data_IF_243410018367
#
_entry.id   IF_243410018367
#
_cell.length_a   1.000
_cell.length_b   1.000
_cell.length_c   1.000
_cell.angle_alpha   90.00
_cell.angle_beta   90.00
_cell.angle_gamma   90.00
#
_symmetry.space_group_name_H-M   'P 1'
#
loop_
_entity.id
_entity.type
_entity.pdbx_description
1 polymer ?
#
# COMPACT_ATOMS: atom_id res chain seq x y z
N UNK A 1 68.30 13.33 -13.25
CA UNK A 1 67.30 14.59 -13.44
C UNK A 1 65.87 13.64 -13.32
N UNK A 2 64.92 13.39 -12.01
CA UNK A 2 64.40 12.24 -11.85
C UNK A 2 62.56 13.54 -12.22
N UNK A 3 61.76 13.09 -12.89
CA UNK A 3 60.68 13.49 -13.10
C UNK A 3 60.02 12.33 -12.93
N UNK A 4 59.00 12.04 -11.27
CA UNK A 4 58.32 10.89 -11.36
C UNK A 4 56.55 10.46 -11.65
N UNK A 5 56.28 10.20 -12.60
CA UNK A 5 55.18 10.13 -13.34
C UNK A 5 54.13 10.10 -12.03
N UNK A 6 53.40 11.19 -11.89
CA UNK A 6 51.86 11.40 -11.22
C UNK A 6 51.15 10.20 -11.78
N UNK A 7 51.07 9.62 -10.28
CA UNK A 7 49.81 8.63 -9.86
C UNK A 7 48.50 8.94 -10.40
N UNK A 8 48.27 7.93 -11.09
CA UNK A 8 46.92 7.08 -11.57
C UNK A 8 46.56 6.65 -10.09
N UNK A 9 45.96 6.95 -9.44
CA UNK A 9 44.73 6.63 -8.63
C UNK A 9 43.49 6.63 -8.53
N UNK A 10 42.45 6.15 -8.95
CA UNK A 10 41.14 5.43 -9.03
C UNK A 10 40.52 6.95 -8.12
N UNK A 11 39.55 7.10 -9.11
CA UNK A 11 38.07 7.63 -8.71
C UNK A 11 37.42 7.17 -7.47
N UNK A 12 37.18 7.50 -6.80
CA UNK A 12 36.44 7.52 -5.52
C UNK A 12 35.42 6.87 -5.78
N UNK A 13 34.41 5.38 -6.26
CA UNK A 13 33.54 5.59 -6.43
C UNK A 13 32.64 5.50 -5.17
N UNK A 14 32.16 6.84 -5.25
CA UNK A 14 31.12 7.52 -4.27
C UNK A 14 29.90 7.07 -4.61
N UNK A 15 29.38 5.91 -3.99
CA UNK A 15 28.87 4.63 -3.70
C UNK A 15 27.31 5.84 -4.09
N UNK A 16 26.98 5.83 -4.91
CA UNK A 16 25.99 6.48 -5.38
C UNK A 16 24.31 6.12 -4.99
N UNK A 17 23.94 6.08 -4.11
CA UNK A 17 22.83 5.56 -3.58
C UNK A 17 21.49 5.91 -4.27
N UNK A 18 20.81 5.29 -5.18
CA UNK A 18 19.77 5.90 -5.68
C UNK A 18 18.49 5.82 -4.94
N UNK A 19 17.83 7.35 -4.73
CA UNK A 19 16.71 6.72 -3.91
C UNK A 19 15.77 6.16 -4.70
N UNK A 20 15.10 5.33 -4.17
CA UNK A 20 13.74 4.14 -4.57
C UNK A 20 12.85 5.08 -4.22
N UNK A 21 11.89 5.92 -4.87
CA UNK A 21 11.05 6.01 -4.93
C UNK A 21 9.95 5.37 -5.03
N UNK A 22 9.54 5.40 -3.09
CA UNK A 22 8.29 4.79 -2.96
C UNK A 22 6.75 5.37 -3.65
N UNK A 23 6.62 4.61 -4.17
CA UNK A 23 4.89 5.09 -5.27
C UNK A 23 4.11 5.24 -3.22
N UNK A 24 3.31 6.12 -3.25
CA UNK A 24 2.63 6.40 -2.18
C UNK A 24 1.29 5.69 -2.90
N UNK A 25 1.54 4.48 -2.07
CA UNK A 25 0.04 3.73 -2.45
C UNK A 25 -0.99 4.55 -2.56
N UNK A 26 -1.59 4.86 -3.58
CA UNK A 26 -2.61 5.42 -3.78
C UNK A 26 -3.37 5.70 -3.31
N UNK A 27 -3.53 6.81 -1.85
CA UNK A 27 -4.38 6.43 -1.26
C UNK A 27 -5.42 6.00 -1.45
N UNK A 28 -5.75 4.43 -1.32
CA UNK A 28 -7.00 4.02 -1.76
C UNK A 28 -8.29 4.87 -2.11
N UNK A 29 -9.09 5.47 -2.73
CA UNK A 29 -9.67 6.34 -2.44
C UNK A 29 -10.68 5.46 -1.74
N UNK A 30 -11.23 6.10 -1.09
CA UNK A 30 -11.81 4.90 0.12
C UNK A 30 -13.12 4.94 -0.17
N UNK A 31 -13.75 4.11 -1.39
CA UNK A 31 -14.86 3.96 -2.03
C UNK A 31 -16.02 4.01 -1.35
N UNK A 32 -16.60 4.79 -1.10
CA UNK A 32 -17.58 5.52 -0.78
C UNK A 32 -18.69 4.66 -1.38
N UNK A 33 -19.37 3.76 -0.99
CA UNK A 33 -20.46 2.82 -1.79
C UNK A 33 -21.12 2.15 -0.68
N UNK A 34 -22.85 1.96 -1.12
CA UNK A 34 -23.90 1.44 -0.30
C UNK A 34 -23.35 0.52 0.26
N UNK A 35 -23.78 -0.24 1.67
CA UNK A 35 -23.98 -1.47 2.14
C UNK A 35 -25.15 -2.46 1.32
N UNK A 36 -25.08 -3.30 0.74
CA UNK A 36 -25.78 -4.11 0.60
C UNK A 36 -26.75 -4.44 1.49
N UNK A 37 -26.22 -4.13 3.29
CA UNK A 37 -27.89 -4.69 4.16
C UNK A 37 -28.16 -3.80 4.41
N UNK A 38 -27.68 -2.21 4.65
CA UNK A 38 -28.47 -1.54 5.77
C UNK A 38 -27.99 0.24 4.72
N UNK A 39 -28.22 0.12 3.61
CA UNK A 39 -28.10 1.09 2.47
C UNK A 39 -26.96 2.07 2.33
N UNK A 40 -26.74 2.20 4.01
CA UNK A 40 -25.61 3.33 4.02
C UNK A 40 -24.42 3.52 3.53
N UNK A 41 -23.99 4.62 2.39
CA UNK A 41 -23.05 5.10 1.54
C UNK A 41 -21.95 5.48 2.77
N UNK A 42 -21.24 4.43 2.76
CA UNK A 42 -19.79 4.51 3.58
C UNK A 42 -18.66 4.09 3.01
N UNK A 43 -17.27 3.87 3.93
CA UNK A 43 -16.43 3.08 3.57
C UNK A 43 -17.01 1.69 3.72
N UNK A 44 -16.68 0.60 2.61
CA UNK A 44 -17.05 -0.44 2.81
C UNK A 44 -16.03 -1.42 2.52
N UNK A 45 -16.34 -2.66 3.17
CA UNK A 45 -15.36 -3.67 2.74
C UNK A 45 -15.75 -5.10 1.66
N UNK A 46 -15.13 -5.54 0.66
CA UNK A 46 -15.71 -6.93 0.13
C UNK A 46 -15.89 -7.83 0.76
N UNK A 47 -16.96 -8.08 1.00
CA UNK A 47 -17.18 -9.72 1.48
C UNK A 47 -18.13 -10.85 0.24
N UNK A 48 -17.49 -12.03 -0.07
CA UNK A 48 -17.54 -12.86 -1.45
C UNK A 48 -18.51 -11.80 -2.39
N UNK A 49 -17.31 -10.71 -2.80
CA UNK A 49 -17.82 -9.92 -4.17
C UNK A 49 -18.42 -8.89 -3.57
N UNK A 50 -19.37 -8.62 -2.73
CA UNK A 50 -20.15 -7.56 -2.30
C UNK A 50 -19.79 -6.34 -1.83
N UNK A 51 -20.32 -5.47 -1.31
CA UNK A 51 -20.18 -4.13 -0.64
C UNK A 51 -20.91 -4.44 0.65
N UNK A 52 -20.11 -4.25 1.67
CA UNK A 52 -20.76 -4.43 3.21
C UNK A 52 -19.96 -3.03 4.28
N UNK A 53 -20.70 -2.77 4.83
CA UNK A 53 -19.94 -1.50 5.75
C UNK A 53 -19.68 -2.67 7.20
N UNK A 54 -18.65 -1.77 7.65
CA UNK A 54 -17.80 -2.59 8.73
C UNK A 54 -19.14 -2.96 9.75
N UNK A 55 -19.53 -1.99 10.17
CA UNK A 55 -21.40 -2.57 11.03
C UNK A 55 -21.63 -3.87 10.91
N UNK A 56 -22.13 -3.75 9.33
CA UNK A 56 -22.85 -5.05 9.21
C UNK A 56 -21.97 -6.32 8.77
N UNK A 57 -20.91 -5.72 8.19
CA UNK A 57 -19.76 -7.17 8.06
C UNK A 57 -19.72 -7.98 9.60
N UNK A 58 -19.26 -7.14 10.80
CA UNK A 58 -19.49 -7.77 12.26
C UNK A 58 -20.71 -8.09 11.80
N UNK A 59 -21.37 -7.81 11.79
CA UNK A 59 -22.90 -8.71 12.26
C UNK A 59 -23.46 -9.87 11.33
N UNK A 60 -22.86 -9.67 10.08
CA UNK A 60 -22.42 -11.16 9.09
C UNK A 60 -21.81 -12.24 10.27
N UNK A 61 -22.30 -13.43 9.78
CA UNK A 61 -22.71 -14.04 11.15
C UNK A 61 -22.28 -14.30 12.40
N UNK A 62 -22.27 -14.75 13.60
CA UNK A 62 -23.82 -14.45 13.97
C UNK A 62 -25.19 -15.03 13.56
N UNK A 63 -25.50 -14.74 11.93
CA UNK A 63 -26.85 -15.21 11.17
C UNK A 63 -26.54 -16.39 10.30
N UNK A 64 -25.08 -17.19 10.72
CA UNK A 64 -24.79 -18.21 10.18
C UNK A 64 -24.98 -19.59 11.37
N UNK A 65 -24.60 -18.95 12.84
CA UNK A 65 -24.62 -19.66 14.10
C UNK A 65 -26.14 -20.03 14.34
N UNK A 66 -26.43 -21.50 13.39
CA UNK A 66 -27.57 -22.24 14.06
C UNK A 66 -26.25 -23.56 14.03
N UNK A 67 -26.20 -23.71 15.20
CA UNK A 67 -26.08 -25.34 15.39
C UNK A 67 -26.94 -26.12 15.83
#
# INVERSE_FOLDING_TARGET
>A
MSNIRSTTKNQQSAHQAIILPFKTQARTKAQFHPCIFCGKTMRVHNFKGKTVCIHCLRQIPAIFSFG
#
